data_IF_978626278583
#
_entry.id   IF_978626278583
#
_cell.length_a   1.000
_cell.length_b   1.000
_cell.length_c   1.000
_cell.angle_alpha   90.00
_cell.angle_beta   90.00
_cell.angle_gamma   90.00
#
_symmetry.space_group_name_H-M   'P 1'
#
loop_
_entity.id
_entity.type
_entity.pdbx_description
1 polymer ?
#
# COMPACT_ATOMS: atom_id res chain seq x y z
N UNK A 1 19.61 23.27 -2.47
CA UNK A 1 19.10 22.34 -1.47
C UNK A 1 17.97 21.43 -2.14
N UNK A 2 17.91 20.05 -2.19
CA UNK A 2 16.65 19.40 -2.66
C UNK A 2 15.95 19.37 -1.50
N UNK A 3 14.44 19.80 -1.65
CA UNK A 3 12.87 19.29 -1.23
C UNK A 3 12.49 18.14 -1.74
N UNK A 4 12.06 17.09 -1.02
CA UNK A 4 11.16 16.36 -1.19
C UNK A 4 9.95 16.24 -0.81
N UNK A 5 9.22 15.66 -0.98
CA UNK A 5 7.49 16.00 -0.41
C UNK A 5 6.96 14.25 0.36
N UNK A 6 7.55 14.36 1.42
CA UNK A 6 6.64 12.94 1.74
C UNK A 6 5.31 12.80 2.27
N UNK A 7 4.91 12.26 1.64
CA UNK A 7 3.12 11.89 1.28
C UNK A 7 2.67 10.47 1.44
N UNK A 8 1.03 10.68 1.73
CA UNK A 8 0.61 9.51 2.44
C UNK A 8 -1.19 10.08 2.62
N UNK A 9 -2.12 9.40 2.03
CA UNK A 9 -3.44 9.26 1.83
C UNK A 9 -4.03 8.26 2.63
N UNK A 10 -5.24 9.00 3.02
CA UNK A 10 -6.22 7.80 3.17
C UNK A 10 -7.55 7.81 2.25
N UNK A 11 -8.05 6.80 2.13
CA UNK A 11 -9.02 7.03 1.14
C UNK A 11 -9.94 5.63 1.44
N UNK A 12 -11.41 6.41 0.93
CA UNK A 12 -12.43 4.92 0.81
C UNK A 12 -12.42 4.14 0.20
N UNK A 13 -11.21 3.45 -0.69
CA UNK A 13 -10.85 1.94 -1.14
C UNK A 13 -9.77 1.67 -1.65
N UNK A 14 -9.77 1.06 -2.45
CA UNK A 14 -8.36 0.92 -2.65
C UNK A 14 -8.22 1.24 -4.50
N UNK A 15 -9.16 1.59 -5.24
CA UNK A 15 -9.21 1.84 -6.40
C UNK A 15 -9.75 3.37 -6.88
N UNK A 16 -9.00 4.11 -7.25
CA UNK A 16 -9.52 5.63 -7.60
C UNK A 16 -10.28 5.39 -9.01
N UNK A 17 -10.15 4.34 -9.78
CA UNK A 17 -10.75 4.08 -11.28
C UNK A 17 -12.03 3.28 -10.99
N UNK A 18 -12.62 3.00 -9.64
CA UNK A 18 -13.39 2.84 -9.76
C UNK A 18 -14.41 3.48 -8.37
N UNK A 19 -14.18 4.69 -9.01
CA UNK A 19 -14.68 5.90 -7.86
C UNK A 19 -14.44 6.18 -6.30
N UNK A 20 -13.10 5.26 -5.97
CA UNK A 20 -12.67 5.81 -4.67
C UNK A 20 -12.00 6.64 -4.38
N UNK A 21 -12.16 7.27 -3.44
CA UNK A 21 -11.75 8.92 -3.30
C UNK A 21 -10.60 9.05 -2.10
N UNK A 22 -9.60 10.13 -1.96
CA UNK A 22 -9.26 10.35 -1.07
C UNK A 22 -10.35 11.26 0.30
N UNK A 23 -9.78 10.43 1.20
CA UNK A 23 -10.92 11.04 2.31
C UNK A 23 -9.88 12.17 3.55
N UNK A 24 -8.30 11.64 3.56
CA UNK A 24 -7.67 12.53 3.89
C UNK A 24 -5.95 13.06 3.43
N UNK A 25 -5.10 13.61 3.49
CA UNK A 25 -4.13 13.79 2.96
C UNK A 25 -2.60 14.59 3.86
N UNK A 26 -2.06 13.93 3.93
CA UNK A 26 -0.37 14.25 4.46
C UNK A 26 0.56 14.45 3.62
N UNK A 27 1.37 15.89 3.70
CA UNK A 27 2.58 16.33 3.08
C UNK A 27 3.72 16.83 4.22
N UNK A 28 4.68 16.31 4.14
CA UNK A 28 5.55 16.73 5.06
C UNK A 28 6.97 17.11 3.89
N UNK A 29 7.76 18.32 3.79
CA UNK A 29 8.70 18.71 2.82
C UNK A 29 9.61 18.11 4.04
N UNK A 30 10.87 17.61 3.20
CA UNK A 30 11.99 16.85 3.71
C UNK A 30 13.46 17.27 2.73
N UNK A 31 14.09 17.94 3.34
CA UNK A 31 15.60 17.78 2.97
C UNK A 31 16.45 17.09 3.52
N UNK A 32 17.14 16.18 3.15
CA UNK A 32 18.20 14.97 3.64
C UNK A 32 19.22 16.03 4.43
N UNK A 33 19.71 15.58 5.78
CA UNK A 33 20.89 16.64 6.36
C UNK A 33 20.60 17.45 6.62
N UNK A 34 18.85 18.59 6.60
CA UNK A 34 18.44 19.79 7.13
C UNK A 34 17.00 19.56 7.72
N UNK A 35 16.93 17.97 7.57
CA UNK A 35 15.37 17.46 8.69
C UNK A 35 14.42 18.05 7.86
N UNK A 36 12.57 18.32 8.17
CA UNK A 36 11.61 18.02 7.98
C UNK A 36 11.36 19.85 7.84
N UNK A 37 10.64 19.92 7.13
CA UNK A 37 10.12 21.36 7.00
C UNK A 37 8.62 21.34 7.02
N UNK A 38 7.95 22.31 5.54
CA UNK A 38 6.35 22.80 5.83
C UNK A 38 5.84 21.89 5.70
N UNK A 39 4.46 21.25 6.49
CA UNK A 39 3.81 20.05 6.30
C UNK A 39 2.19 20.92 6.38
N UNK A 40 1.65 19.83 4.89
CA UNK A 40 0.18 20.58 4.62
C UNK A 40 -0.92 19.08 5.57
N UNK A 41 -1.71 19.39 5.77
CA UNK A 41 -2.66 17.76 6.12
C UNK A 41 -4.17 18.86 5.99
N UNK A 42 -5.18 17.64 5.13
CA UNK A 42 -6.55 18.13 5.74
C UNK A 42 -7.10 16.89 5.52
N UNK A 43 -8.56 16.53 6.10
CA UNK A 43 -9.14 15.91 5.33
C UNK A 43 -10.29 16.38 4.54
N UNK A 44 -10.97 15.39 3.67
CA UNK A 44 -11.63 15.97 2.60
C UNK A 44 -13.07 15.22 2.61
N UNK A 45 -14.14 16.00 1.69
CA UNK A 45 -15.59 15.48 1.35
C UNK A 45 -15.61 14.42 0.47
N UNK A 46 -14.97 13.05 0.14
CA UNK A 46 -15.54 12.21 -0.72
C UNK A 46 -16.49 12.90 -2.02
N UNK A 47 -17.86 12.95 -0.89
CA UNK A 47 -19.13 12.98 -1.61
C UNK A 47 -19.44 11.69 -1.90
N UNK A 48 -19.05 10.49 -1.37
CA UNK A 48 -19.99 9.32 -1.07
C UNK A 48 -20.08 8.89 0.24
N UNK A 49 -19.93 7.64 0.39
CA UNK A 49 -19.58 6.74 1.45
C UNK A 49 -17.82 6.90 1.53
N UNK A 50 -17.47 6.86 3.09
CA UNK A 50 -16.12 7.03 3.26
C UNK A 50 -15.21 5.28 3.41
N UNK A 51 -15.89 4.53 3.06
CA UNK A 51 -15.36 2.99 3.70
C UNK A 51 -15.43 2.41 4.67
N UNK A 52 -14.82 1.65 5.35
CA UNK A 52 -14.14 1.02 6.56
C UNK A 52 -13.63 2.14 7.52
N UNK A 53 -14.21 2.89 8.01
CA UNK A 53 -13.99 3.13 9.24
C UNK A 53 -12.55 2.68 10.16
N UNK A 54 -13.08 1.11 10.24
CA UNK A 54 -11.99 0.19 10.93
C UNK A 54 -10.59 0.84 10.55
N UNK A 55 -10.19 0.55 9.33
CA UNK A 55 -8.99 1.00 8.70
C UNK A 55 -8.30 2.78 9.11
N UNK A 56 -8.63 3.65 8.34
CA UNK A 56 -8.29 5.20 8.60
C UNK A 56 -8.86 5.62 9.86
N UNK A 57 -9.89 5.26 10.29
CA UNK A 57 -10.59 6.01 11.59
C UNK A 57 -11.36 7.21 11.69
N UNK A 58 -11.76 7.30 10.35
CA UNK A 58 -12.89 8.34 10.59
C UNK A 58 -14.34 8.04 9.79
N UNK A 59 -15.02 8.57 10.43
CA UNK A 59 -16.13 8.96 10.08
C UNK A 59 -16.90 9.51 9.16
N UNK A 60 -18.27 9.52 8.31
CA UNK A 60 -18.81 9.95 7.94
C UNK A 60 -18.74 11.44 8.61
N UNK A 61 -19.30 12.01 9.80
CA UNK A 61 -19.39 13.15 10.35
C UNK A 61 -17.83 13.41 10.39
N UNK A 62 -16.36 13.24 10.39
CA UNK A 62 -15.80 13.91 10.65
C UNK A 62 -15.89 14.49 9.22
N UNK A 63 -15.87 13.83 7.83
CA UNK A 63 -15.27 14.55 6.87
C UNK A 63 -16.59 15.42 6.21
N UNK A 64 -17.84 15.30 6.83
CA UNK A 64 -19.29 16.27 6.67
C UNK A 64 -18.92 17.43 5.90
N UNK A 65 -18.37 17.88 6.71
CA UNK A 65 -17.78 20.03 6.65
C UNK A 65 -16.81 20.01 5.95
N UNK A 66 -15.85 19.01 5.55
CA UNK A 66 -14.19 19.03 5.32
C UNK A 66 -14.48 19.81 3.28
N UNK A 67 -13.40 20.02 2.97
CA UNK A 67 -13.35 20.49 1.75
C UNK A 67 -13.46 19.76 0.21
N UNK A 68 -13.74 19.54 -0.52
CA UNK A 68 -13.82 18.97 -1.78
C UNK A 68 -12.53 18.86 -2.07
N UNK A 69 -12.04 17.83 -2.92
CA UNK A 69 -10.27 18.05 -3.32
C UNK A 69 -9.84 18.93 -4.28
N UNK A 70 -10.92 19.70 -5.38
CA UNK A 70 -10.95 20.64 -5.99
C UNK A 70 -10.30 22.01 -5.33
N UNK A 71 -11.05 21.89 -3.94
CA UNK A 71 -10.95 23.17 -3.47
C UNK A 71 -9.61 23.38 -2.55
N UNK A 72 -8.77 22.35 -2.23
CA UNK A 72 -7.91 22.59 -1.79
C UNK A 72 -6.15 21.93 -3.11
N UNK A 73 -6.71 21.75 -3.93
CA UNK A 73 -6.05 21.38 -5.25
C UNK A 73 -4.86 22.65 -5.67
N UNK A 74 -5.14 23.66 -5.35
CA UNK A 74 -4.40 24.98 -5.07
C UNK A 74 -2.99 25.06 -4.19
N UNK A 75 -3.18 24.60 -3.57
CA UNK A 75 -2.59 24.61 -2.08
C UNK A 75 -1.62 23.49 -1.68
N UNK A 76 -2.26 22.28 -2.35
CA UNK A 76 -1.56 21.10 -2.50
C UNK A 76 -0.65 21.03 -3.85
N UNK A 77 -0.71 21.76 -4.87
CA UNK A 77 0.59 22.21 -5.75
C UNK A 77 1.12 22.91 -5.44
N UNK A 78 0.99 23.95 -4.68
CA UNK A 78 2.24 25.20 -4.18
C UNK A 78 2.90 24.21 -2.81
N UNK A 79 2.49 23.08 -2.32
CA UNK A 79 3.23 22.58 -1.47
C UNK A 79 3.99 21.80 -1.86
N UNK A 80 3.62 21.08 -2.84
CA UNK A 80 4.02 19.83 -3.69
C UNK A 80 5.52 20.18 -4.92
N UNK A 81 4.76 21.66 -5.41
CA UNK A 81 6.07 22.17 -7.00
C UNK A 81 7.25 22.39 -6.23
N UNK A 82 7.70 22.52 -4.68
CA UNK A 82 9.29 22.43 -4.94
C UNK A 82 9.81 21.35 -4.62
N UNK A 83 9.38 20.24 -4.56
CA UNK A 83 9.99 18.88 -4.41
C UNK A 83 10.36 18.59 -5.93
N UNK A 84 11.20 18.03 -5.79
CA UNK A 84 12.09 17.03 -6.62
C UNK A 84 11.47 16.11 -7.29
N UNK A 85 11.29 15.27 -6.23
CA UNK A 85 10.52 13.54 -6.00
C UNK A 85 9.57 13.62 -4.84
N UNK A 86 8.54 12.66 -4.95
CA UNK A 86 7.40 12.33 -4.33
C UNK A 86 8.18 10.92 -3.07
N UNK A 87 8.17 11.08 -2.07
CA UNK A 87 8.77 10.08 -1.18
C UNK A 87 7.43 9.51 -0.10
N UNK A 88 6.97 8.05 -0.12
CA UNK A 88 6.23 7.23 0.49
C UNK A 88 6.21 6.12 0.95
N UNK A 89 5.46 5.40 1.81
CA UNK A 89 5.89 4.12 1.99
C UNK A 89 4.42 3.07 0.96
N UNK A 90 4.79 2.56 0.47
CA UNK A 90 3.91 2.32 -0.96
C UNK A 90 3.28 3.33 -1.81
N UNK A 91 4.70 4.66 -1.88
CA UNK A 91 3.91 5.64 -2.65
C UNK A 91 3.31 5.49 -4.18
N UNK A 92 3.41 4.76 -4.77
CA UNK A 92 2.78 4.30 -5.62
C UNK A 92 1.57 4.41 -5.42
N UNK A 93 0.51 3.88 -4.49
CA UNK A 93 -0.62 4.22 -4.29
C UNK A 93 -1.36 5.32 -3.91
N UNK A 94 -0.30 5.92 -3.42
CA UNK A 94 -0.73 7.52 -2.87
C UNK A 94 -0.61 8.66 -4.16
N UNK A 95 0.24 8.04 -5.14
CA UNK A 95 0.32 8.49 -6.73
C UNK A 95 -1.13 8.48 -7.01
N UNK A 96 -1.24 7.53 -7.26
CA UNK A 96 -2.16 6.93 -8.10
C UNK A 96 -3.51 7.93 -7.58
N UNK A 97 -3.77 7.92 -5.89
CA UNK A 97 -5.15 8.67 -5.48
C UNK A 97 -5.05 10.11 -6.29
N UNK A 98 -3.70 10.51 -6.12
CA UNK A 98 -3.75 12.39 -6.15
C UNK A 98 -3.82 12.86 -7.79
N UNK A 99 -3.27 11.67 -8.57
CA UNK A 99 -3.41 12.28 -9.97
C UNK A 99 -5.15 11.57 -10.26
N UNK A 100 -5.61 11.02 -10.09
CA UNK A 100 -7.15 10.27 -10.30
C UNK A 100 -8.20 11.31 -9.43
N UNK A 101 -7.62 12.46 -8.54
CA UNK A 101 -8.37 13.60 -7.75
C UNK A 101 -7.88 14.91 -8.91
N UNK A 102 -6.90 15.00 -9.69
CA UNK A 102 -6.39 16.34 -10.29
C UNK A 102 -7.43 16.08 -11.31
N UNK A 103 -7.11 14.63 -12.11
CA UNK A 103 -7.76 14.41 -13.07
C UNK A 103 -9.39 14.89 -12.72
N UNK A 104 -9.94 14.19 -11.86
CA UNK A 104 -11.49 14.29 -11.56
C UNK A 104 -11.56 16.11 -11.76
N UNK A 105 -10.90 16.93 -11.06
CA UNK A 105 -10.35 18.19 -11.27
C UNK A 105 -10.01 18.72 -12.64
N UNK A 106 -10.51 18.09 -13.45
CA UNK A 106 -10.11 18.63 -14.62
C UNK A 106 -8.20 19.24 -14.98
N UNK A 107 -7.96 18.77 -13.81
CA UNK A 107 -6.17 18.78 -13.92
C UNK A 107 -5.20 18.09 -13.83
N UNK A 108 -4.37 18.33 -14.58
CA UNK A 108 -2.89 17.10 -15.20
C UNK A 108 -2.27 17.38 -13.55
N UNK A 109 -2.31 16.38 -12.80
CA UNK A 109 -0.93 16.66 -11.75
C UNK A 109 0.62 16.42 -12.29
N UNK A 110 1.71 17.14 -12.59
CA UNK A 110 2.83 16.28 -13.15
C UNK A 110 3.36 15.34 -13.01
N UNK A 111 4.73 14.58 -13.39
CA UNK A 111 4.65 13.31 -13.37
C UNK A 111 6.39 13.49 -12.66
N UNK A 112 6.16 13.29 -11.02
CA UNK A 112 7.06 13.10 -9.94
C UNK A 112 7.88 11.53 -10.28
N UNK A 113 9.23 12.02 -10.29
CA UNK A 113 10.00 10.54 -9.34
C UNK A 113 9.38 10.28 -8.00
N UNK A 114 9.33 8.98 -7.85
CA UNK A 114 8.98 8.23 -6.62
C UNK A 114 10.23 7.43 -6.18
N UNK A 115 10.18 7.69 -4.52
CA UNK A 115 10.84 7.33 -3.52
C UNK A 115 10.25 6.37 -2.36
N UNK A 116 10.21 4.79 -3.08
CA UNK A 116 9.16 4.51 -1.73
C UNK A 116 10.30 3.56 -0.97
N UNK A 117 9.92 4.35 0.52
CA UNK A 117 10.53 3.88 2.13
C UNK A 117 10.21 2.50 1.87
N UNK A 118 9.31 1.63 1.68
CA UNK A 118 9.32 -0.07 2.34
C UNK A 118 10.32 -0.55 1.22
N UNK A 119 10.59 -0.21 -0.13
CA UNK A 119 11.26 -1.13 -1.07
C UNK A 119 13.21 -0.41 -0.53
N UNK A 120 13.13 0.60 -0.37
CA UNK A 120 14.49 0.95 0.45
C UNK A 120 15.03 0.43 1.48
N UNK A 121 13.72 0.14 2.82
CA UNK A 121 14.25 -0.36 4.18
C UNK A 121 13.98 -1.87 3.65
N UNK A 122 14.17 -2.13 2.28
CA UNK A 122 13.70 -4.14 2.48
C UNK A 122 12.56 -4.79 2.50
N UNK A 123 11.70 -4.16 2.93
CA UNK A 123 10.24 -4.24 2.69
C UNK A 123 9.25 -4.11 4.06
N UNK A 124 7.98 -4.18 4.61
CA UNK A 124 7.61 -4.55 5.34
C UNK A 124 6.48 -3.50 5.53
N UNK A 125 5.56 -3.37 6.71
CA UNK A 125 5.24 -1.79 6.69
C UNK A 125 5.98 -0.94 7.75
N UNK A 126 5.09 0.40 7.08
CA UNK A 126 5.93 1.14 7.68
C UNK A 126 6.25 1.39 8.94
N UNK A 127 6.07 1.03 10.05
CA UNK A 127 5.97 0.66 11.50
C UNK A 127 6.69 -0.26 11.91
N UNK A 128 7.15 -1.38 10.97
CA UNK A 128 8.14 -2.10 11.45
C UNK A 128 9.22 -2.06 10.53
N UNK A 129 9.52 -1.26 9.61
CA UNK A 129 10.61 -0.27 8.83
C UNK A 129 11.09 1.01 9.96
N UNK A 130 10.33 1.37 10.65
CA UNK A 130 10.38 2.57 11.46
C UNK A 130 11.17 2.14 12.76
N UNK A 131 11.08 1.45 13.26
CA UNK A 131 11.38 0.32 14.00
C UNK A 131 12.50 -0.13 14.42
N UNK A 132 13.16 -0.49 12.75
CA UNK A 132 14.43 -1.22 12.37
C UNK A 132 15.16 -0.35 12.00
N UNK A 133 14.76 0.73 11.82
CA UNK A 133 15.90 2.62 12.10
C UNK A 133 15.28 2.93 13.29
N UNK A 134 15.13 2.83 14.35
CA UNK A 134 15.07 3.35 15.77
C UNK A 134 14.28 4.35 15.71
N UNK A 135 13.34 4.31 14.97
CA UNK A 135 12.37 5.66 14.52
C UNK A 135 11.04 5.43 15.42
N UNK A 136 10.97 6.21 16.42
CA UNK A 136 9.32 6.19 17.00
C UNK A 136 8.28 6.56 16.10
N UNK A 137 7.10 5.88 16.14
CA UNK A 137 5.94 6.00 15.39
C UNK A 137 5.36 7.21 16.04
N UNK A 138 5.07 8.74 16.25
CA UNK A 138 4.36 9.65 16.79
C UNK A 138 2.94 9.79 16.49
N UNK A 139 2.78 8.44 15.76
CA UNK A 139 1.05 8.89 15.44
C UNK A 139 0.42 7.49 15.82
N UNK A 140 -1.09 7.71 15.40
CA UNK A 140 -2.32 5.81 15.02
C UNK A 140 -1.58 6.14 13.84
N UNK A 141 -1.29 4.63 13.36
CA UNK A 141 -1.62 4.04 12.16
C UNK A 141 -2.41 4.61 11.60
N UNK A 142 -2.31 4.97 9.90
CA UNK A 142 -3.57 5.15 9.46
C UNK A 142 -4.30 6.67 9.44
N UNK A 143 -3.00 7.25 10.11
CA UNK A 143 -2.92 9.05 10.25
C UNK A 143 -2.59 9.78 8.68
N UNK A 144 -2.89 10.34 8.00
CA UNK A 144 -2.26 10.86 6.68
C UNK A 144 -1.24 11.47 6.90
N UNK A 145 -0.94 12.19 8.03
CA UNK A 145 0.12 13.32 8.44
C UNK A 145 1.16 12.55 9.36
N UNK A 146 0.67 11.57 9.68
CA UNK A 146 1.34 10.97 10.96
C UNK A 146 2.39 9.92 10.00
N UNK A 147 1.85 9.44 9.09
CA UNK A 147 2.57 8.15 8.17
C UNK A 147 2.97 8.93 7.31
N UNK A 148 3.03 10.11 6.73
CA UNK A 148 3.80 10.87 6.02
C UNK A 148 5.26 11.73 6.53
N UNK A 149 5.34 11.67 8.08
CA UNK A 149 6.25 12.36 9.00
C UNK A 149 6.68 10.91 9.37
N UNK A 150 6.20 9.90 9.63
CA UNK A 150 7.39 8.26 9.74
C UNK A 150 8.23 8.37 8.45
N UNK A 151 7.21 8.04 7.32
CA UNK A 151 7.98 8.24 6.07
C UNK A 151 9.03 9.02 5.63
N UNK A 152 8.97 10.02 6.25
CA UNK A 152 10.05 11.26 5.98
C UNK A 152 11.15 10.91 6.65
N UNK A 153 11.45 10.34 7.96
CA UNK A 153 12.41 9.83 8.85
C UNK A 153 12.70 8.95 8.36
N UNK A 154 12.28 8.19 8.15
CA UNK A 154 12.48 7.27 7.60
C UNK A 154 13.47 6.92 6.38
N UNK A 155 12.98 8.00 5.45
CA UNK A 155 13.85 8.46 4.10
C UNK A 155 14.99 9.02 4.85
N UNK A 156 14.99 9.87 5.40
CA UNK A 156 16.61 10.84 6.26
C UNK A 156 17.22 9.61 6.96
N UNK A 157 16.72 8.65 7.60
CA UNK A 157 17.56 7.34 8.02
C UNK A 157 18.30 6.93 6.93
N UNK A 158 17.60 6.26 5.53
CA UNK A 158 18.29 5.98 4.76
C UNK A 158 19.25 6.35 4.07
N UNK A 159 18.41 7.55 3.89
CA UNK A 159 19.90 8.60 3.30
C UNK A 159 20.83 8.39 3.90
N UNK A 160 21.12 8.64 5.18
CA UNK A 160 22.17 8.91 6.01
C UNK A 160 22.78 7.98 5.72
N UNK A 161 22.49 6.93 5.62
CA UNK A 161 22.90 5.58 5.42
C UNK A 161 23.83 4.95 4.78
N UNK A 162 23.33 5.69 3.50
CA UNK A 162 23.39 5.86 1.54
C UNK A 162 23.06 6.88 0.55
N UNK A 163 24.25 8.19 0.95
CA UNK A 163 24.02 9.08 0.09
C UNK A 163 23.85 9.01 -1.00
N UNK A 164 24.51 8.21 -1.75
CA UNK A 164 24.40 7.85 -2.88
C UNK A 164 22.60 7.74 -3.88
N UNK A 165 21.92 6.94 -2.79
CA UNK A 165 20.95 7.29 -3.11
C UNK A 165 19.86 8.24 -4.24
N UNK A 166 20.48 9.45 -3.67
CA UNK A 166 20.17 10.99 -4.24
C UNK A 166 20.65 11.54 -5.09
N UNK A 167 21.67 10.66 -5.95
CA UNK A 167 22.32 10.70 -6.94
C UNK A 167 21.00 10.65 -8.13
N UNK A 168 20.23 10.45 -8.04
CA UNK A 168 19.57 10.41 -9.59
C UNK A 168 18.70 11.51 -9.57
N UNK A 169 18.27 11.82 -8.22
CA UNK A 169 17.81 13.17 -8.32
C UNK A 169 18.85 14.50 -8.77
N UNK A 170 19.45 14.76 -9.48
CA UNK A 170 20.80 15.81 -9.52
C UNK A 170 20.71 16.16 -11.28
N UNK A 171 20.68 16.82 -11.46
CA UNK A 171 20.28 18.24 -11.28
C UNK A 171 18.53 17.64 -11.68
N UNK A 172 17.24 17.59 -11.25
CA UNK A 172 15.96 17.59 -12.00
C UNK A 172 15.87 19.22 -12.42
N UNK A 173 14.80 18.66 -13.44
CA UNK A 173 14.22 20.72 -13.80
C UNK A 173 12.95 20.64 -13.05
N UNK A 174 12.52 21.85 -12.82
CA UNK A 174 11.38 21.98 -11.57
C UNK A 174 10.41 21.94 -12.53
N UNK A 175 9.17 20.56 -11.88
CA UNK A 175 8.51 20.97 -12.72
C UNK A 175 6.90 21.77 -13.01
N UNK A 176 6.55 21.55 -14.00
CA UNK A 176 5.52 22.52 -14.57
C UNK A 176 4.17 22.59 -13.86
N UNK A 177 3.63 23.14 -13.32
CA UNK A 177 2.13 22.65 -12.89
C UNK A 177 1.29 23.57 -13.51
N UNK A 178 0.12 23.18 -14.27
CA UNK A 178 -0.83 24.14 -14.73
C UNK A 178 -1.62 25.12 -14.01
N UNK A 179 -1.85 26.14 -14.87
CA UNK A 179 -2.51 27.13 -13.59
C UNK A 179 -4.02 26.32 -13.31
N UNK A 180 -4.06 26.67 -11.56
CA UNK A 180 -4.98 25.69 -10.92
C UNK A 180 -6.29 27.13 -11.16
N UNK A 181 -7.58 26.82 -11.38
CA UNK A 181 -8.80 27.95 -11.44
C UNK A 181 -9.46 27.82 -10.43
N UNK A 182 -8.91 27.23 -9.37
CA UNK A 182 -9.86 27.21 -8.32
C UNK A 182 -9.47 28.28 -7.11
N UNK A 183 -10.10 28.92 -6.02
CA UNK A 183 -9.55 29.39 -4.80
C UNK A 183 -8.82 28.37 -4.20
N UNK A 184 -8.27 28.75 -2.84
CA UNK A 184 -7.89 27.54 -2.44
C UNK A 184 -8.76 27.92 -0.94
N UNK A 185 -9.18 27.33 -0.12
CA UNK A 185 -9.72 26.77 1.05
C UNK A 185 -9.29 26.67 1.97
N UNK A 186 -9.29 26.76 3.15
CA UNK A 186 -8.60 26.73 4.58
C UNK A 186 -8.76 24.97 4.36
N UNK A 187 -7.79 24.65 5.45
CA UNK A 187 -7.19 23.08 5.67
C UNK A 187 -8.27 22.29 6.79
N UNK A 188 -8.81 21.60 6.88
CA UNK A 188 -9.66 20.92 7.85
C UNK A 188 -8.99 19.76 8.29
N UNK A 189 -8.67 19.97 9.79
CA UNK A 189 -7.37 18.79 10.62
C UNK A 189 -8.27 17.77 11.40
N UNK A 190 -7.47 16.69 10.99
CA UNK A 190 -8.06 15.71 11.87
C UNK A 190 -8.19 16.06 13.71
N UNK A 191 -9.55 15.63 13.60
CA UNK A 191 -9.76 16.33 15.51
C UNK A 191 -9.46 14.50 15.84
N UNK A 192 -8.67 14.64 16.64
CA UNK A 192 -8.15 12.94 17.36
C UNK A 192 -9.69 12.80 18.20
N UNK A 193 -10.33 11.60 17.78
CA UNK A 193 -11.31 11.64 18.44
C UNK A 193 -10.59 10.18 19.26
N UNK A 194 -11.16 10.22 20.30
CA UNK A 194 -10.51 9.11 21.40
C UNK A 194 -10.62 7.62 21.48
N UNK A 195 -9.63 7.08 21.13
CA UNK A 195 -10.08 5.38 20.99
C UNK A 195 -10.46 4.60 20.54
N UNK A 196 -9.66 4.61 19.22
CA UNK A 196 -9.93 3.32 18.22
C UNK A 196 -8.78 2.61 18.11
N UNK A 197 -8.49 1.20 18.89
CA UNK A 197 -7.39 0.54 18.79
C UNK A 197 -7.81 -0.21 17.31
N UNK A 198 -7.14 -0.12 16.30
CA UNK A 198 -7.05 -1.37 15.41
C UNK A 198 -6.88 -2.76 15.85
N UNK A 199 -7.49 -2.97 15.75
CA UNK A 199 -8.13 -4.80 16.28
C UNK A 199 -7.66 -5.82 14.91
N UNK A 200 -6.04 -5.31 13.91
CA UNK A 200 -5.84 -5.88 13.24
C UNK A 200 -4.93 -7.01 14.08
N UNK A 201 -4.97 -8.41 13.28
CA UNK A 201 -3.99 -9.49 14.25
C UNK A 201 -2.85 -9.07 14.03
N UNK A 202 -1.71 -8.75 15.21
CA UNK A 202 -0.75 -8.67 15.41
C UNK A 202 0.29 -9.42 15.03
N UNK A 203 -0.17 -10.63 14.97
CA UNK A 203 0.72 -12.44 14.44
C UNK A 203 0.65 -11.91 13.06
N UNK A 204 -0.90 -11.67 12.04
CA UNK A 204 -0.26 -11.90 10.51
C UNK A 204 0.73 -10.63 10.25
N UNK A 205 0.30 -9.22 10.60
CA UNK A 205 0.97 -8.11 10.69
C UNK A 205 2.72 -8.58 10.63
N UNK A 206 3.08 -9.37 12.11
CA UNK A 206 4.27 -9.84 12.27
C UNK A 206 5.02 -10.90 11.19
N UNK A 207 3.87 -11.24 10.65
CA UNK A 207 4.42 -12.43 9.61
C UNK A 207 5.23 -11.83 8.56
N UNK A 208 4.16 -10.47 7.99
CA UNK A 208 3.97 -9.57 6.87
C UNK A 208 5.44 -8.92 7.11
N UNK A 209 5.68 -8.30 8.53
CA UNK A 209 6.50 -8.10 8.54
C UNK A 209 8.31 -9.02 8.47
N UNK A 210 7.58 -10.04 9.10
CA UNK A 210 9.29 -11.08 8.84
C UNK A 210 9.39 -11.46 7.83
N UNK A 211 8.62 -11.49 6.43
CA UNK A 211 8.72 -11.67 5.20
C UNK A 211 9.67 -10.85 4.95
N UNK A 212 9.20 -9.62 4.92
CA UNK A 212 9.62 -8.62 4.11
C UNK A 212 10.90 -8.12 4.73
N UNK A 213 11.42 -8.26 5.89
CA UNK A 213 12.84 -8.32 6.21
C UNK A 213 13.75 -9.48 6.09
N UNK A 214 13.13 -10.50 5.29
CA UNK A 214 13.94 -11.75 4.83
C UNK A 214 14.53 -11.25 3.15
N UNK A 215 15.53 -12.02 3.30
CA UNK A 215 16.17 -11.49 1.49
C UNK A 215 15.22 -12.00 0.71
N UNK A 216 14.94 -11.04 -0.41
CA UNK A 216 13.54 -11.73 -1.38
C UNK A 216 15.05 -12.21 -2.44
N UNK A 217 14.55 -13.70 -2.76
CA UNK A 217 15.86 -14.28 -3.71
C UNK A 217 15.34 -14.66 -4.62
N UNK A 218 14.03 -13.64 -5.22
CA UNK A 218 13.53 -13.51 -6.54
C UNK A 218 13.97 -11.83 -7.42
N UNK A 219 14.12 -11.29 -7.98
CA UNK A 219 14.10 -10.41 -9.05
C UNK A 219 12.17 -10.44 -9.80
N UNK A 220 11.83 -10.03 -8.76
CA UNK A 220 10.20 -10.00 -9.32
C UNK A 220 10.29 -9.03 -10.52
N UNK A 221 9.71 -8.92 -11.35
CA UNK A 221 9.41 -7.96 -12.42
C UNK A 221 9.16 -6.79 -11.70
N UNK A 222 9.15 -5.15 -11.80
CA UNK A 222 8.38 -3.95 -11.46
C UNK A 222 6.56 -4.52 -10.84
N UNK A 223 6.22 -5.05 -11.91
CA UNK A 223 4.43 -5.02 -11.93
C UNK A 223 4.59 -6.40 -11.00
N UNK A 224 4.96 -7.42 -11.01
CA UNK A 224 5.04 -8.55 -10.03
C UNK A 224 5.21 -7.75 -8.53
N UNK A 225 5.77 -7.43 -8.22
CA UNK A 225 6.22 -6.24 -7.19
C UNK A 225 5.17 -5.31 -6.44
N UNK A 226 4.75 -4.22 -7.85
CA UNK A 226 3.61 -3.83 -7.07
C UNK A 226 2.52 -4.83 -6.80
N UNK A 227 2.07 -5.61 -7.42
CA UNK A 227 0.69 -6.41 -7.15
C UNK A 227 1.23 -7.19 -5.65
N UNK A 228 2.07 -7.63 -5.04
CA UNK A 228 2.87 -7.94 -3.65
C UNK A 228 2.43 -7.11 -3.09
N UNK A 229 3.02 -5.59 -3.07
CA UNK A 229 2.32 -4.44 -2.01
C UNK A 229 1.32 -4.46 -2.11
N UNK A 230 0.63 -4.53 -3.08
CA UNK A 230 -0.90 -4.30 -2.96
C UNK A 230 -1.74 -5.63 -2.06
N UNK A 231 -1.23 -6.98 -2.02
CA UNK A 231 -1.44 -8.04 -1.58
C UNK A 231 -1.21 -7.95 0.47
N UNK A 232 0.10 -7.24 -0.07
CA UNK A 232 0.36 -7.06 1.58
C UNK A 232 -0.53 -5.92 2.34
N UNK A 233 -1.06 -4.98 1.80
CA UNK A 233 -1.92 -4.31 2.43
C UNK A 233 -3.49 -4.08 2.49
N UNK A 234 -3.84 -5.75 1.71
CA UNK A 234 -5.83 -6.33 1.54
C UNK A 234 -5.18 -7.23 2.14
N UNK A 235 -4.56 -7.70 3.06
CA UNK A 235 -4.12 -8.77 3.49
C UNK A 235 -4.12 -8.51 5.45
N UNK A 236 -3.68 -7.30 5.92
CA UNK A 236 -3.49 -6.57 6.92
C UNK A 236 -4.52 -7.07 7.67
N UNK A 237 -5.98 -6.82 7.45
CA UNK A 237 -7.26 -7.35 8.27
C UNK A 237 -7.95 -8.59 8.21
N UNK A 238 -7.25 -9.27 7.13
CA UNK A 238 -7.50 -10.91 7.04
C UNK A 238 -9.27 -11.16 6.39
N UNK A 239 -9.02 -10.02 5.54
CA UNK A 239 -10.06 -9.89 4.53
C UNK A 239 -9.56 -9.97 3.00
N UNK A 240 -10.77 -9.79 1.89
CA UNK A 240 -10.74 -9.14 0.80
C UNK A 240 -12.24 -8.96 0.98
N UNK A 241 -12.26 -7.43 0.53
CA UNK A 241 -13.87 -7.41 0.55
C UNK A 241 -14.33 -7.23 -0.79
N UNK A 242 -15.08 -6.68 -1.20
CA UNK A 242 -15.59 -6.41 -2.67
C UNK A 242 -14.62 -5.94 -3.87
N UNK A 243 -14.49 -4.54 -2.79
CA UNK A 243 -13.70 -3.59 -3.51
C UNK A 243 -11.79 -4.04 -3.23
N UNK A 244 -11.31 -4.75 -2.75
CA UNK A 244 -9.94 -4.99 -2.45
C UNK A 244 -9.97 -6.08 -3.43
N UNK A 245 -10.99 -7.08 -3.84
CA UNK A 245 -11.04 -7.94 -4.63
C UNK A 245 -10.91 -7.16 -6.23
N UNK A 246 -11.52 -6.04 -6.25
CA UNK A 246 -11.87 -5.61 -7.34
C UNK A 246 -10.55 -4.66 -7.54
N UNK A 247 -9.72 -3.82 -6.56
CA UNK A 247 -8.76 -3.11 -6.54
C UNK A 247 -7.60 -4.51 -7.08
N UNK A 248 -7.38 -5.41 -7.19
CA UNK A 248 -6.36 -6.55 -6.67
C UNK A 248 -6.34 -6.65 -8.76
N UNK A 249 -7.58 -7.29 -9.02
CA UNK A 249 -7.95 -7.57 -10.33
C UNK A 249 -7.51 -6.27 -11.21
N UNK A 250 -8.05 -5.27 -11.17
CA UNK A 250 -7.78 -4.08 -12.05
C UNK A 250 -6.28 -3.64 -11.90
N UNK A 251 -5.71 -3.85 -10.77
CA UNK A 251 -4.42 -3.98 -10.70
C UNK A 251 -3.26 -4.67 -11.61
N UNK A 252 -3.87 -5.93 -11.47
CA UNK A 252 -3.36 -7.24 -12.41
C UNK A 252 -3.48 -7.07 -13.97
N UNK A 253 -4.88 -6.27 -14.01
CA UNK A 253 -5.34 -6.00 -15.68
C UNK A 253 -4.27 -5.43 -16.08
N UNK A 254 -3.80 -3.53 -15.71
CA UNK A 254 -3.17 -2.64 -15.65
C UNK A 254 -1.58 -3.45 -15.94
N UNK A 255 -1.28 -4.09 -15.01
CA UNK A 255 -0.09 -4.67 -15.17
C UNK A 255 0.51 -6.02 -16.11
N UNK A 256 -0.79 -6.31 -16.83
CA UNK A 256 -0.97 -7.18 -18.17
C UNK A 256 -0.75 -8.52 -17.46
N UNK A 257 -1.31 -8.82 -15.98
CA UNK A 257 -0.53 -10.18 -15.38
C UNK A 257 -1.50 -11.03 -15.82
N UNK A 258 -1.44 -12.27 -16.59
CA UNK A 258 -1.70 -13.15 -16.64
C UNK A 258 -2.56 -13.91 -15.32
N UNK A 259 -3.40 -14.57 -15.68
CA UNK A 259 -4.32 -15.83 -14.50
C UNK A 259 -3.08 -17.02 -13.66
N UNK A 260 -2.25 -17.78 -14.81
CA UNK A 260 -1.19 -18.11 -14.45
C UNK A 260 -0.11 -17.61 -13.76
N UNK A 261 -0.17 -16.25 -14.17
CA UNK A 261 1.29 -15.11 -13.29
C UNK A 261 0.67 -14.76 -11.88
N UNK A 262 -0.58 -14.49 -11.73
CA UNK A 262 -1.33 -14.19 -10.53
C UNK A 262 -1.06 -15.68 -9.42
N UNK A 263 -1.46 -16.63 -10.43
CA UNK A 263 -1.60 -18.02 -9.57
C UNK A 263 0.08 -18.29 -9.33
N UNK A 264 1.03 -17.76 -9.52
CA UNK A 264 2.59 -17.91 -9.37
C UNK A 264 2.78 -16.56 -8.44
N UNK A 265 2.24 -16.05 -8.46
CA UNK A 265 2.21 -14.79 -7.61
C UNK A 265 1.98 -14.87 -6.26
N UNK A 266 0.31 -15.54 -5.95
CA UNK A 266 -0.15 -15.69 -5.13
C UNK A 266 0.66 -16.96 -4.40
N UNK A 267 1.07 -17.75 -5.07
CA UNK A 267 1.81 -19.52 -4.16
C UNK A 267 3.19 -18.76 -3.54
N UNK A 268 3.88 -18.02 -4.58
CA UNK A 268 5.01 -16.86 -3.87
C UNK A 268 4.96 -16.89 -2.80
N UNK A 269 4.16 -15.62 -2.80
CA UNK A 269 3.54 -14.99 -1.93
C UNK A 269 2.79 -16.07 -0.46
N UNK A 270 2.59 -17.06 -0.12
CA UNK A 270 1.98 -17.87 0.54
C UNK A 270 3.32 -18.84 0.91
N UNK A 271 4.51 -19.02 0.15
CA UNK A 271 5.93 -19.88 0.53
C UNK A 271 6.45 -19.26 0.97
N UNK A 272 6.23 -17.32 0.73
CA UNK A 272 7.30 -17.19 1.71
C UNK A 272 6.61 -16.72 3.31
N UNK A 273 5.37 -16.38 3.64
CA UNK A 273 4.39 -16.94 4.63
C UNK A 273 4.95 -17.77 5.51
N UNK A 274 4.65 -18.97 4.86
CA UNK A 274 4.86 -19.88 5.19
C UNK A 274 6.64 -20.31 5.87
N UNK A 275 7.43 -19.95 5.10
CA UNK A 275 9.16 -19.62 5.26
C UNK A 275 9.21 -18.68 6.63
N UNK A 276 8.85 -17.90 7.01
CA UNK A 276 8.42 -17.32 8.27
C UNK A 276 7.94 -17.68 9.56
N UNK A 277 6.75 -18.13 8.99
CA UNK A 277 6.09 -19.12 9.89
C UNK A 277 7.13 -20.21 10.54
N UNK A 278 8.02 -20.93 9.63
CA UNK A 278 8.46 -21.92 10.08
C UNK A 278 10.40 -21.68 10.17
N UNK A 279 10.63 -20.48 10.72
CA UNK A 279 11.96 -19.80 10.79
C UNK A 279 12.22 -20.05 12.27
N UNK A 280 11.49 -21.06 13.47
CA UNK A 280 12.37 -21.23 14.38
C UNK A 280 12.25 -22.88 14.53
N UNK A 281 11.32 -23.75 12.98
CA UNK A 281 11.43 -25.07 13.01
C UNK A 281 10.06 -25.50 13.90
N UNK A 282 9.49 -25.01 14.33
CA UNK A 282 8.01 -25.37 14.43
C UNK A 282 6.87 -24.10 13.94
N UNK A 283 5.65 -24.47 13.88
CA UNK A 283 4.35 -23.90 13.58
C UNK A 283 3.23 -24.38 15.03
N UNK A 284 3.12 -22.91 15.20
CA UNK A 284 2.11 -23.37 16.36
C UNK A 284 0.79 -23.15 15.17
N UNK A 285 -0.28 -23.82 16.25
CA UNK A 285 -1.72 -23.85 15.61
C UNK A 285 -2.17 -22.39 15.38
N UNK A 286 -1.85 -21.10 15.81
CA UNK A 286 -2.15 -20.00 15.57
C UNK A 286 -1.61 -19.77 14.62
N UNK A 287 -0.77 -19.74 14.17
CA UNK A 287 0.26 -19.79 12.78
C UNK A 287 0.08 -20.59 11.64
N UNK A 288 -0.45 -21.93 11.95
CA UNK A 288 -1.13 -22.88 10.94
C UNK A 288 -2.52 -21.96 10.17
N UNK A 289 -3.85 -21.32 11.20
CA UNK A 289 -4.75 -21.10 11.23
C UNK A 289 -4.72 -19.74 10.64
N UNK A 290 -3.80 -18.84 10.77
CA UNK A 290 -3.64 -17.72 9.99
C UNK A 290 -3.17 -18.36 8.42
N UNK A 291 -1.85 -19.16 8.20
CA UNK A 291 -1.75 -19.41 7.03
C UNK A 291 -3.25 -19.82 6.29
N UNK A 292 -3.60 -20.75 6.84
CA UNK A 292 -4.64 -20.83 6.36
C UNK A 292 -5.81 -20.07 5.75
N UNK A 293 -5.96 -19.37 6.74
CA UNK A 293 -6.80 -18.13 6.16
C UNK A 293 -6.67 -17.48 5.07
N UNK A 294 -5.28 -17.00 5.00
CA UNK A 294 -4.51 -16.30 3.88
C UNK A 294 -4.42 -17.47 2.65
N UNK A 295 -4.45 -18.74 3.05
CA UNK A 295 -4.24 -19.26 1.82
C UNK A 295 -5.89 -19.59 0.91
N UNK A 296 -7.22 -19.34 1.90
CA UNK A 296 -8.34 -19.46 1.62
C UNK A 296 -8.79 -17.71 0.60
N UNK A 297 -8.12 -16.80 1.35
CA UNK A 297 -8.26 -15.36 0.86
C UNK A 297 -8.03 -15.91 -0.62
N UNK A 298 -6.24 -16.14 -1.23
CA UNK A 298 -5.71 -16.04 -2.35
C UNK A 298 -6.07 -17.57 -3.18
N UNK A 299 -7.45 -17.84 -3.01
CA UNK A 299 -8.22 -18.96 -3.51
C UNK A 299 -7.62 -20.80 -3.55
N UNK A 300 -7.01 -21.00 -2.78
CA UNK A 300 -6.09 -22.22 -2.65
C UNK A 300 -6.80 -23.43 -1.92
N UNK A 301 -7.79 -23.10 -1.20
CA UNK A 301 -8.59 -23.91 -0.48
C UNK A 301 -7.44 -24.20 0.38
N UNK A 302 -7.68 -25.67 1.38
CA UNK A 302 -7.33 -25.33 2.71
C UNK A 302 -6.22 -26.60 2.51
N UNK A 303 -5.29 -26.23 2.59
CA UNK A 303 -3.78 -26.63 3.14
C UNK A 303 -3.32 -27.73 4.44
N UNK A 304 -2.90 -28.86 4.32
CA UNK A 304 -2.21 -29.27 6.10
C UNK A 304 -1.24 -28.26 6.12
N UNK A 305 -0.67 -28.47 7.31
CA UNK A 305 0.79 -28.38 8.02
C UNK A 305 2.14 -29.18 7.02
N UNK A 306 1.79 -30.22 6.18
CA UNK A 306 2.91 -30.51 6.01
C UNK A 306 2.87 -30.07 4.20
N UNK A 307 1.68 -29.95 3.86
CA UNK A 307 1.80 -29.18 2.50
C UNK A 307 2.33 -27.24 2.68
N UNK A 308 2.25 -27.01 4.04
CA UNK A 308 2.67 -25.59 4.42
C UNK A 308 4.09 -25.65 4.72
N UNK A 309 4.64 -26.66 4.99
CA UNK A 309 6.05 -27.14 5.22
C UNK A 309 6.93 -27.58 3.99
N UNK A 310 6.11 -27.93 2.70
CA UNK A 310 6.76 -28.30 1.50
C UNK A 310 6.73 -27.21 1.03
N UNK A 311 6.19 -26.16 0.53
CA UNK A 311 6.03 -24.69 0.54
C UNK A 311 7.01 -23.91 1.02
N UNK A 312 7.67 -23.91 2.71
CA UNK A 312 8.75 -23.14 3.12
C UNK A 312 9.92 -23.84 2.55
N UNK A 313 9.76 -25.36 2.28
CA UNK A 313 11.20 -25.92 1.47
C UNK A 313 11.73 -25.53 0.17
N UNK A 314 10.74 -25.28 -0.41
CA UNK A 314 10.94 -24.80 -1.65
C UNK A 314 11.94 -23.64 -1.98
N UNK A 315 12.76 -24.39 -2.76
CA UNK A 315 13.95 -22.83 -3.21
C UNK A 315 12.80 -21.57 -3.71
N UNK A 316 13.50 -20.60 -3.63
CA UNK A 316 13.14 -19.39 -4.51
C UNK A 316 12.79 -19.03 -5.48
N UNK A 317 11.70 -19.56 -6.44
CA UNK A 317 11.85 -19.50 -7.86
C UNK A 317 10.88 -20.76 -8.93
N UNK A 318 10.85 -21.21 -8.04
CA UNK A 318 10.30 -22.45 -8.52
C UNK A 318 8.67 -22.67 -8.00
N UNK A 319 7.82 -22.13 -8.69
CA UNK A 319 6.28 -22.46 -9.13
C UNK A 319 5.99 -23.97 -9.14
N UNK A 320 6.34 -24.66 -8.35
CA UNK A 320 5.96 -26.16 -8.37
C UNK A 320 5.14 -26.96 -7.78
N UNK A 321 4.30 -26.56 -7.15
CA UNK A 321 2.88 -27.47 -7.22
C UNK A 321 2.70 -28.74 -8.24
N UNK A 322 3.83 -29.00 -9.03
CA UNK A 322 3.40 -30.21 -9.98
C UNK A 322 3.69 -31.79 -9.63
N UNK A 323 2.76 -32.13 -8.51
CA UNK A 323 2.75 -33.33 -8.56
C UNK A 323 1.36 -33.64 -8.62
N UNK A 324 0.79 -33.12 -9.47
CA UNK A 324 -0.97 -33.38 -9.65
C UNK A 324 -0.98 -34.29 -11.39
N UNK A 325 -1.30 -35.06 -11.15
CA UNK A 325 -1.17 -36.08 -12.08
C UNK A 325 -2.05 -34.77 -13.54
N UNK A 326 -1.17 -34.79 -14.85
CA UNK A 326 -1.80 -33.97 -15.58
C UNK A 326 -2.97 -34.26 -16.85
N UNK A 327 -4.28 -34.86 -16.13
CA UNK A 327 -5.73 -35.28 -16.22
C UNK A 327 -6.40 -34.25 -15.78
N UNK A 328 -6.61 -33.56 -14.94
CA UNK A 328 -7.43 -32.73 -14.09
C UNK A 328 -6.89 -31.10 -14.54
N UNK A 329 -7.51 -31.11 -16.11
CA UNK A 329 -7.48 -29.61 -17.10
C UNK A 329 -8.01 -28.99 -15.73
N UNK A 330 -8.05 -27.39 -15.33
CA UNK A 330 -8.86 -26.65 -14.83
C UNK A 330 -9.34 -25.91 -15.90
N UNK A 331 -10.03 -26.40 -16.83
CA UNK A 331 -10.71 -25.52 -17.82
C UNK A 331 -11.85 -25.54 -16.91
N UNK A 332 -12.55 -24.07 -17.30
CA UNK A 332 -13.75 -23.47 -16.71
C UNK A 332 -13.78 -23.33 -14.94
N UNK A 333 -12.84 -23.35 -14.22
CA UNK A 333 -13.48 -22.97 -13.12
C UNK A 333 -12.69 -21.37 -12.84
N UNK A 334 -14.06 -20.19 -12.52
CA UNK A 334 -13.97 -19.11 -12.21
C UNK A 334 -13.50 -18.77 -11.16
N UNK A 335 -12.07 -18.38 -10.48
CA UNK A 335 -11.78 -17.54 -9.72
C UNK A 335 -12.58 -16.69 -9.43
N UNK A 336 -13.27 -17.38 -8.32
CA UNK A 336 -15.00 -16.12 -7.85
C UNK A 336 -13.86 -15.76 -6.15
N UNK A 337 -13.04 -14.46 -6.07
CA UNK A 337 -13.25 -14.26 -4.68
C UNK A 337 -14.86 -13.94 -4.49
N UNK A 338 -15.15 -14.08 -3.41
CA UNK A 338 -16.33 -14.93 -2.24
C UNK A 338 -17.29 -13.24 -2.51
N UNK A 339 -18.02 -13.62 -3.57
CA UNK A 339 -18.97 -12.42 -3.08
C UNK A 339 -20.30 -13.02 -4.52
N UNK A 340 -21.31 -13.06 -4.00
CA UNK A 340 -22.20 -14.26 -4.78
C UNK A 340 -22.59 -13.19 -6.15
N UNK A 341 -22.06 -13.57 -7.34
CA UNK A 341 -22.18 -13.04 -8.74
C UNK A 341 -23.11 -13.99 -9.04
N UNK A 342 -24.73 -13.69 -8.77
CA UNK A 342 -26.04 -14.08 -9.66
C UNK A 342 -25.51 -13.77 -11.40
N UNK A 343 -24.96 -13.95 -11.84
CA UNK A 343 -25.20 -13.94 -13.35
C UNK A 343 -25.89 -15.09 -14.16
N UNK A 344 -27.41 -14.67 -13.59
CA UNK A 344 -28.80 -15.08 -15.14
C UNK A 344 -28.00 -14.68 -16.32
N UNK A 345 -27.78 -16.40 -17.39
CA UNK A 345 -27.35 -16.30 -18.70
C UNK A 345 -28.63 -16.01 -19.14
N UNK A 346 -29.10 -14.58 -19.94
CA UNK A 346 -30.54 -15.05 -21.10
C UNK A 346 -29.32 -15.53 -22.69
#
# INVERSE_FOLDING_TARGET
MRTFAAIDVETTGLSPYRHDRVIEIGVVAVSPGHGMGDEFSTLLNPGRDIGPTSIHGLTTADVADAPQFHEVASHLAEVLRPSVALVGHYVAFDVMFLRAEFERSGLAMPTYPTIDTCRLAGGGTLGSCCAQYGIEFDGRAHEALGDARAAARLFEEIVASNPALLEPYEPLPTLEWPKIPFPSVDAVLRVHARGFSSSGSAYLQQLIDRRAAGESPTPHSGAQRDYFELLDRVLEDRRIDANEGTALTDLAYRLGLTSNQLETIHLAYLSQLARVAWADGHVTDSELRELQTVCGLLGFGRLSAGQFANLANQPAGVGGLCDRNPTETWVGRRVCFTGECQCSMG
#
